data_IF_796387229578
#
_entry.id   IF_796387229578
#
_cell.length_a   1.000
_cell.length_b   1.000
_cell.length_c   1.000
_cell.angle_alpha   90.00
_cell.angle_beta   90.00
_cell.angle_gamma   90.00
#
_symmetry.space_group_name_H-M   'P 1'
#
loop_
_entity.id
_entity.type
_entity.pdbx_description
1 polymer ?
#
# COMPACT_ATOMS: atom_id res chain seq x y z
N UNK A 1 21.03 -27.80 6.97
CA UNK A 1 19.86 -27.59 7.78
C UNK A 1 19.57 -25.84 7.77
N UNK A 2 20.69 -24.70 7.44
CA UNK A 2 19.91 -23.95 7.35
C UNK A 2 19.25 -23.30 5.99
N UNK A 3 19.16 -24.04 6.01
CA UNK A 3 18.29 -24.03 4.04
C UNK A 3 16.83 -24.27 4.78
N UNK A 4 16.53 -25.35 5.21
CA UNK A 4 15.55 -25.83 5.74
C UNK A 4 14.88 -25.07 6.78
N UNK A 5 15.57 -24.44 7.80
CA UNK A 5 14.50 -22.90 9.01
C UNK A 5 14.57 -21.64 8.01
N UNK A 6 15.35 -21.67 6.83
CA UNK A 6 15.11 -19.98 6.50
C UNK A 6 14.08 -20.65 5.57
N UNK A 7 13.46 -21.96 4.71
CA UNK A 7 12.47 -22.02 3.87
C UNK A 7 11.32 -21.97 5.25
N UNK A 8 11.08 -22.50 6.18
CA UNK A 8 10.17 -22.59 7.38
C UNK A 8 10.26 -21.30 7.94
N UNK A 9 11.21 -20.28 8.09
CA UNK A 9 10.43 -18.92 8.33
C UNK A 9 9.80 -18.13 7.57
N UNK A 10 9.99 -18.18 6.05
CA UNK A 10 9.81 -17.63 5.12
C UNK A 10 8.21 -18.11 4.89
N UNK A 11 7.45 -19.17 5.48
CA UNK A 11 6.24 -20.07 5.76
C UNK A 11 5.48 -19.53 6.39
N UNK A 12 6.13 -19.35 7.74
CA UNK A 12 5.31 -18.61 8.97
C UNK A 12 4.83 -17.11 8.91
N UNK A 13 6.14 -16.63 8.35
CA UNK A 13 5.62 -15.26 7.73
C UNK A 13 4.77 -15.12 7.21
N UNK A 14 4.53 -16.34 5.61
CA UNK A 14 3.40 -15.79 4.74
C UNK A 14 2.28 -16.11 5.41
N UNK A 15 1.65 -16.99 6.45
CA UNK A 15 0.69 -17.62 7.01
C UNK A 15 0.70 -15.72 8.00
N UNK A 16 1.48 -15.58 8.94
CA UNK A 16 1.03 -14.49 9.72
C UNK A 16 0.49 -13.01 8.82
N UNK A 17 1.47 -12.93 7.63
CA UNK A 17 0.77 -11.68 6.59
C UNK A 17 -0.79 -12.06 6.60
N UNK A 18 -0.80 -13.61 6.15
CA UNK A 18 -2.27 -13.30 5.77
C UNK A 18 -3.33 -13.21 6.58
N UNK A 19 -3.06 -13.92 7.69
CA UNK A 19 -3.88 -13.59 9.10
C UNK A 19 -3.97 -12.04 9.66
N UNK A 20 -3.09 -11.29 9.46
CA UNK A 20 -3.39 -10.04 9.48
C UNK A 20 -3.76 -8.98 8.67
N UNK A 21 -3.53 -9.27 7.22
CA UNK A 21 -3.88 -8.34 6.06
C UNK A 21 -5.21 -9.17 6.36
N UNK A 22 -5.96 -10.64 6.34
CA UNK A 22 -7.47 -10.86 6.48
C UNK A 22 -7.81 -10.31 7.71
N UNK A 23 -7.36 -9.61 8.80
CA UNK A 23 -7.83 -9.15 10.13
C UNK A 23 -7.94 -8.13 9.56
N UNK A 24 -7.60 -6.99 9.02
CA UNK A 24 -7.38 -5.53 8.67
C UNK A 24 -8.13 -5.77 7.11
N UNK A 25 -8.52 -6.17 6.30
CA UNK A 25 -9.58 -6.07 5.11
C UNK A 25 -11.32 -6.50 5.84
N UNK A 26 -11.44 -7.63 6.47
CA UNK A 26 -12.38 -8.17 6.56
C UNK A 26 -13.90 -7.17 7.15
N UNK A 27 -13.33 -6.01 7.99
CA UNK A 27 -13.55 -4.55 8.04
C UNK A 27 -13.77 -3.35 7.00
N UNK A 28 -13.26 -3.87 6.25
CA UNK A 28 -13.42 -2.35 5.39
C UNK A 28 -14.57 -2.38 4.43
N UNK A 29 -15.59 -3.41 3.60
CA UNK A 29 -16.27 -3.25 3.36
C UNK A 29 -17.73 -2.64 4.62
N UNK A 30 -17.78 -3.03 5.89
CA UNK A 30 -18.95 -2.59 6.53
C UNK A 30 -18.35 -1.35 7.34
N UNK A 31 -17.48 -0.74 7.40
CA UNK A 31 -16.91 0.46 7.79
C UNK A 31 -17.52 1.47 7.62
N UNK A 32 -18.37 1.81 6.47
CA UNK A 32 -19.09 2.90 5.93
C UNK A 32 -20.41 2.77 6.13
N UNK A 33 -21.17 2.01 6.26
CA UNK A 33 -22.37 1.32 7.00
C UNK A 33 -22.26 1.31 8.83
N UNK A 34 -21.04 1.21 9.22
CA UNK A 34 -20.73 1.32 10.43
C UNK A 34 -20.35 3.17 11.13
N UNK A 35 -19.87 3.25 10.47
CA UNK A 35 -19.97 5.01 10.34
C UNK A 35 -21.12 5.97 10.15
N UNK A 36 -22.11 5.91 9.01
CA UNK A 36 -23.48 6.26 8.92
C UNK A 36 -23.95 5.68 9.84
N UNK A 37 -24.70 5.00 10.46
CA UNK A 37 -25.36 4.46 11.28
C UNK A 37 -24.46 5.31 12.92
N UNK A 38 -23.69 5.37 13.18
CA UNK A 38 -22.85 5.88 14.32
C UNK A 38 -22.92 7.26 14.30
N UNK A 39 -22.77 8.38 12.94
CA UNK A 39 -22.81 9.74 13.03
C UNK A 39 -24.02 10.27 12.41
N UNK A 40 -24.78 10.00 11.49
CA UNK A 40 -25.53 9.91 10.86
C UNK A 40 -26.99 8.84 11.10
N UNK A 41 -27.53 8.46 11.55
CA UNK A 41 -28.70 7.34 11.95
C UNK A 41 -29.61 7.48 11.09
N UNK A 42 -29.91 7.21 10.05
CA UNK A 42 -31.35 7.24 9.14
C UNK A 42 -31.22 8.06 7.85
N UNK A 43 -29.78 8.74 7.53
CA UNK A 43 -29.73 8.96 6.44
C UNK A 43 -28.57 8.73 5.72
N UNK A 44 -29.14 8.87 3.90
CA UNK A 44 -28.34 8.04 3.17
C UNK A 44 -26.96 8.69 2.75
N UNK A 45 -26.90 9.75 3.16
CA UNK A 45 -25.46 10.32 3.14
C UNK A 45 -25.35 11.46 4.03
N UNK A 46 -24.05 11.55 4.43
CA UNK A 46 -23.56 12.49 5.14
C UNK A 46 -22.40 12.56 5.03
N UNK A 47 -22.19 14.02 5.19
CA UNK A 47 -20.84 15.16 4.71
C UNK A 47 -20.14 14.61 5.78
N UNK A 48 -20.41 14.83 7.30
CA UNK A 48 -19.29 14.53 8.55
C UNK A 48 -18.63 13.47 8.07
N UNK A 49 -19.23 11.70 7.82
CA UNK A 49 -18.37 10.84 7.13
C UNK A 49 -17.79 11.07 6.40
N UNK A 50 -17.57 11.72 5.48
CA UNK A 50 -16.63 11.85 4.63
C UNK A 50 -15.96 12.77 5.08
N UNK A 51 -15.93 13.95 5.62
CA UNK A 51 -14.73 14.81 6.36
C UNK A 51 -14.05 13.92 6.56
N UNK A 52 -14.66 13.52 8.19
CA UNK A 52 -13.65 12.61 9.02
C UNK A 52 -12.76 11.59 8.49
N UNK A 53 -13.57 10.88 7.31
CA UNK A 53 -12.47 9.64 6.70
C UNK A 53 -11.94 10.46 6.17
N UNK A 54 -11.65 11.14 5.33
CA UNK A 54 -10.66 12.42 4.33
C UNK A 54 -9.79 12.72 5.35
N UNK A 55 -10.13 12.82 6.40
CA UNK A 55 -8.94 13.67 7.38
C UNK A 55 -8.21 13.11 8.29
N UNK A 56 -8.67 11.20 8.40
CA UNK A 56 -8.11 10.43 9.10
C UNK A 56 -6.97 10.06 8.40
N UNK A 57 -7.47 9.76 7.08
CA UNK A 57 -6.27 9.47 5.88
C UNK A 57 -5.21 10.55 5.05
N UNK A 58 -5.52 11.76 5.77
CA UNK A 58 -4.26 13.15 5.74
C UNK A 58 -3.41 12.76 6.81
N UNK A 59 -4.24 12.38 8.09
CA UNK A 59 -3.08 12.33 9.37
C UNK A 59 -2.33 10.75 9.23
N UNK A 60 -3.00 10.02 8.72
CA UNK A 60 -2.44 9.09 8.61
C UNK A 60 -1.05 8.65 7.68
N UNK A 61 -1.50 9.17 6.86
CA UNK A 61 -0.48 9.38 5.57
C UNK A 61 0.61 10.18 6.04
N UNK A 62 0.46 11.73 6.44
CA UNK A 62 1.59 12.26 6.58
C UNK A 62 2.18 11.36 7.59
N UNK A 63 1.13 10.73 8.31
CA UNK A 63 2.16 10.15 9.67
C UNK A 63 3.12 9.55 9.62
N UNK A 64 2.42 7.86 8.42
CA UNK A 64 3.37 7.04 8.06
C UNK A 64 4.42 7.49 7.35
N UNK A 65 4.28 8.82 6.57
CA UNK A 65 5.30 9.22 6.12
C UNK A 65 6.77 9.31 6.74
N UNK A 66 6.55 9.89 7.41
CA UNK A 66 7.49 10.17 8.66
C UNK A 66 7.61 8.75 9.51
N UNK A 67 6.87 7.91 9.96
CA UNK A 67 7.12 6.85 10.71
C UNK A 67 7.67 5.47 9.58
N UNK A 68 7.51 5.52 8.57
CA UNK A 68 8.03 3.99 7.88
C UNK A 68 9.66 3.99 7.99
N UNK A 69 9.92 5.39 7.40
CA UNK A 69 12.13 4.90 7.69
C UNK A 69 12.43 4.94 8.87
N UNK A 70 11.60 5.19 10.16
CA UNK A 70 12.24 5.06 11.18
C UNK A 70 11.62 3.73 11.26
N UNK A 71 10.99 3.29 11.48
CA UNK A 71 10.27 1.85 11.72
C UNK A 71 11.36 1.02 11.15
N UNK A 72 11.63 1.26 9.52
CA UNK A 72 12.65 0.27 8.89
C UNK A 72 13.88 0.45 9.11
N UNK A 73 14.70 1.65 9.48
CA UNK A 73 16.03 1.74 10.28
C UNK A 73 16.26 0.73 11.76
N UNK A 74 15.13 1.33 12.45
CA UNK A 74 14.80 1.00 14.24
C UNK A 74 15.13 -0.90 13.99
N UNK A 75 14.43 -1.37 12.58
CA UNK A 75 13.67 -3.03 12.58
C UNK A 75 15.70 -3.45 12.15
N UNK A 76 16.58 -2.52 11.18
CA UNK A 76 17.91 -2.80 11.09
C UNK A 76 18.74 -3.23 12.41
N UNK A 77 18.25 -2.81 13.29
CA UNK A 77 19.29 -2.22 14.57
C UNK A 77 18.76 -2.94 15.60
N UNK A 78 17.42 -3.35 15.89
CA UNK A 78 16.98 -4.05 16.98
C UNK A 78 16.34 -5.55 16.50
N UNK A 79 16.05 -5.67 15.12
CA UNK A 79 15.70 -7.40 14.93
C UNK A 79 13.99 -6.74 14.26
N UNK A 80 13.66 -7.87 13.54
CA UNK A 80 12.58 -7.93 12.09
C UNK A 80 11.46 -8.09 13.26
N UNK A 81 11.71 -9.12 13.84
CA UNK A 81 10.69 -10.02 14.39
C UNK A 81 9.82 -8.82 16.08
N UNK A 82 11.02 -8.40 16.40
CA UNK A 82 10.82 -7.50 17.40
C UNK A 82 9.38 -6.23 17.24
N UNK A 83 10.11 -5.62 16.08
CA UNK A 83 9.76 -4.10 15.59
C UNK A 83 8.16 -4.67 14.68
N UNK A 84 7.79 -6.13 14.25
CA UNK A 84 6.76 -6.81 13.55
C UNK A 84 5.73 -6.68 14.69
N UNK A 85 6.10 -6.90 15.92
CA UNK A 85 4.91 -7.31 17.09
C UNK A 85 4.55 -6.14 17.41
N UNK A 86 5.06 -4.48 17.76
CA UNK A 86 3.96 -3.54 17.72
C UNK A 86 3.08 -2.84 16.76
N UNK A 87 3.65 -2.86 15.50
CA UNK A 87 2.33 -2.41 14.81
C UNK A 87 1.14 -3.86 14.70
N UNK A 88 1.24 -4.66 15.39
CA UNK A 88 0.92 -5.85 15.16
C UNK A 88 -0.28 -5.93 16.49
N UNK A 89 0.08 -5.84 17.70
CA UNK A 89 -0.24 -5.42 18.66
C UNK A 89 -1.11 -4.48 18.85
N UNK A 90 -0.70 -3.52 18.25
CA UNK A 90 -1.93 -2.31 18.39
C UNK A 90 -2.87 -2.26 17.30
N UNK A 91 -2.41 -2.72 16.66
CA UNK A 91 -4.05 -2.99 15.68
C UNK A 91 -4.82 -3.23 16.39
N UNK A 92 -4.71 -3.98 17.31
CA UNK A 92 -5.97 -5.03 17.77
C UNK A 92 -6.88 -4.25 18.67
N UNK A 93 -5.92 -2.93 19.17
CA UNK A 93 -7.09 -1.98 19.90
C UNK A 93 -8.46 -1.43 19.27
N UNK A 94 -8.08 -0.78 18.01
CA UNK A 94 -9.37 -0.30 17.71
C UNK A 94 -10.17 -1.37 17.03
N UNK A 95 -9.85 -2.50 16.86
CA UNK A 95 -10.46 -3.93 16.29
C UNK A 95 -11.68 -4.09 17.20
N UNK A 96 -10.70 -4.68 18.96
CA UNK A 96 -11.37 -4.98 20.11
C UNK A 96 -12.31 -4.12 20.57
N UNK A 97 -12.22 -2.26 20.24
CA UNK A 97 -13.39 -1.73 20.82
C UNK A 97 -14.55 -1.53 20.22
N UNK A 98 -14.80 -2.00 19.28
CA UNK A 98 -15.76 -1.92 17.56
C UNK A 98 -16.10 -3.24 17.47
N UNK A 99 -15.48 -4.19 18.15
CA UNK A 99 -16.08 -5.79 18.63
C UNK A 99 -16.67 -5.68 19.87
N UNK A 100 -16.52 -4.59 20.79
CA UNK A 100 -17.08 -4.59 22.47
C UNK A 100 -18.57 -4.06 21.84
N UNK A 101 -18.49 -3.33 21.43
CA UNK A 101 -19.76 -1.87 21.18
C UNK A 101 -19.74 -1.12 19.92
N UNK A 102 -20.77 -0.61 19.28
CA UNK A 102 -20.50 -0.16 18.39
C UNK A 102 -21.81 1.30 18.46
N UNK A 103 -21.65 1.73 19.64
CA UNK A 103 -22.75 2.92 20.23
C UNK A 103 -21.67 4.35 19.26
N UNK A 104 -22.60 5.41 19.42
CA UNK A 104 -21.90 6.46 19.09
C UNK A 104 -20.41 6.99 19.94
N UNK A 105 -20.57 7.01 21.05
CA UNK A 105 -19.42 7.14 21.50
C UNK A 105 -18.08 6.25 21.89
N UNK A 106 -18.41 5.08 21.56
CA UNK A 106 -17.23 4.15 21.41
C UNK A 106 -16.81 3.92 20.17
N UNK A 107 -17.58 4.68 18.86
CA UNK A 107 -17.34 4.81 17.49
C UNK A 107 -16.40 6.26 17.75
N UNK A 108 -16.62 7.40 18.26
CA UNK A 108 -15.76 8.44 18.40
C UNK A 108 -13.71 7.49 19.39
N UNK A 109 -14.07 7.16 19.81
CA UNK A 109 -12.92 6.20 21.10
C UNK A 109 -12.41 5.42 19.83
N UNK A 110 -13.22 4.70 18.43
CA UNK A 110 -12.60 3.64 17.85
C UNK A 110 -11.96 4.83 16.84
N UNK A 111 -12.31 5.68 16.47
CA UNK A 111 -11.89 6.61 15.70
C UNK A 111 -10.26 7.07 16.02
N UNK A 112 -10.83 7.50 17.06
CA UNK A 112 -9.39 8.22 17.68
C UNK A 112 -8.18 7.08 17.48
N UNK A 113 -8.69 6.05 18.07
CA UNK A 113 -7.69 5.23 18.30
C UNK A 113 -7.14 4.56 17.16
N UNK A 114 -7.91 4.47 16.08
CA UNK A 114 -7.55 3.79 14.97
C UNK A 114 -6.65 4.96 14.09
N UNK A 115 -6.83 6.53 14.15
CA UNK A 115 -6.04 7.34 13.68
C UNK A 115 -4.94 7.39 14.35
N UNK A 116 -4.93 7.05 15.68
CA UNK A 116 -2.89 6.59 16.22
C UNK A 116 -2.37 5.74 15.77
N UNK A 117 -3.19 4.62 16.00
CA UNK A 117 -2.36 3.33 15.15
C UNK A 117 -2.09 2.96 13.84
N UNK A 118 -2.72 3.80 12.99
CA UNK A 118 -2.70 3.24 11.69
C UNK A 118 -1.52 4.38 11.19
N UNK A 119 -1.12 5.35 12.03
CA UNK A 119 0.14 6.19 12.08
C UNK A 119 1.44 5.14 11.97
N UNK A 120 1.22 4.14 12.53
CA UNK A 120 2.64 3.41 13.18
C UNK A 120 2.24 1.99 12.62
N UNK A 121 1.02 1.06 12.25
CA UNK A 121 0.47 0.05 12.12
C UNK A 121 0.90 0.51 10.13
N UNK A 122 -0.15 1.10 9.91
CA UNK A 122 -0.18 1.34 8.32
C UNK A 122 0.84 1.05 7.51
N UNK A 123 1.21 0.38 6.63
CA UNK A 123 2.39 -0.08 5.92
C UNK A 123 3.44 -0.71 6.54
N UNK A 124 3.94 -0.78 7.83
CA UNK A 124 4.93 -0.95 8.86
C UNK A 124 4.87 -2.09 8.68
N UNK A 125 3.87 -2.76 8.82
CA UNK A 125 3.89 -4.62 8.59
C UNK A 125 4.07 -5.11 7.59
N UNK A 126 3.86 -4.63 6.11
CA UNK A 126 4.20 -4.82 5.05
C UNK A 126 5.58 -4.76 4.64
N UNK A 127 6.36 -3.26 5.12
CA UNK A 127 7.18 -3.00 4.94
C UNK A 127 8.17 -3.94 5.78
N UNK A 128 8.44 -4.36 7.39
CA UNK A 128 9.10 -5.14 7.95
C UNK A 128 9.12 -6.32 6.93
N UNK A 129 8.17 -7.34 6.52
CA UNK A 129 7.81 -8.43 6.03
C UNK A 129 8.70 -8.51 4.53
N UNK A 130 8.33 -7.22 4.11
CA UNK A 130 9.76 -6.98 2.47
C UNK A 130 11.08 -7.01 3.15
N UNK A 131 11.16 -6.52 4.22
CA UNK A 131 12.72 -6.36 4.81
C UNK A 131 12.94 -7.88 5.27
N UNK A 132 12.01 -8.60 5.74
CA UNK A 132 12.51 -10.03 6.69
C UNK A 132 12.59 -10.58 4.88
N UNK A 133 11.79 -10.70 4.60
CA UNK A 133 11.91 -11.32 3.02
C UNK A 133 13.08 -11.55 2.58
N UNK A 134 13.65 -10.06 2.21
CA UNK A 134 15.12 -9.53 1.94
C UNK A 134 16.23 -9.75 2.67
N UNK A 135 16.38 -10.10 3.71
CA UNK A 135 17.41 -10.72 4.19
C UNK A 135 17.82 -12.72 4.73
N UNK A 136 15.99 -12.74 4.24
CA UNK A 136 16.01 -14.67 4.02
C UNK A 136 16.32 -14.82 2.51
N UNK A 137 16.42 -13.81 1.47
CA UNK A 137 16.25 -14.33 0.15
C UNK A 137 17.32 -13.89 -0.63
N UNK A 138 17.86 -14.66 -1.37
CA UNK A 138 18.96 -14.34 -2.05
C UNK A 138 18.31 -13.34 -3.27
N UNK A 139 19.04 -12.51 -4.11
CA UNK A 139 18.82 -11.60 -4.76
C UNK A 139 18.31 -11.54 -5.84
N UNK A 140 18.31 -13.21 -6.82
CA UNK A 140 17.52 -13.45 -8.00
C UNK A 140 16.24 -13.77 -7.44
N UNK A 141 16.08 -13.91 -6.27
CA UNK A 141 14.92 -14.81 -5.67
C UNK A 141 13.70 -13.62 -5.07
N UNK A 142 14.46 -12.58 -5.10
CA UNK A 142 13.96 -11.35 -3.89
C UNK A 142 12.45 -11.24 -4.46
N UNK A 143 12.26 -10.73 -6.08
CA UNK A 143 11.44 -10.19 -6.76
C UNK A 143 10.10 -11.78 -6.80
N UNK A 144 10.27 -12.91 -6.91
CA UNK A 144 9.61 -13.43 -6.74
C UNK A 144 8.94 -13.91 -5.38
N UNK A 145 9.86 -13.70 -3.94
CA UNK A 145 9.35 -13.76 -2.83
C UNK A 145 8.62 -12.82 -2.66
N UNK A 146 8.99 -11.76 -3.50
CA UNK A 146 8.40 -10.28 -2.40
C UNK A 146 6.80 -10.52 -3.71
N UNK A 147 6.89 -10.80 -4.40
CA UNK A 147 5.29 -11.12 -5.23
C UNK A 147 4.71 -12.10 -4.72
N UNK A 148 4.91 -13.15 -3.93
CA UNK A 148 4.51 -14.73 -3.10
C UNK A 148 3.85 -13.69 -1.76
N UNK A 149 4.84 -12.63 -1.36
CA UNK A 149 4.41 -11.94 0.09
C UNK A 149 3.13 -11.37 -0.36
N UNK A 150 3.61 -9.87 -1.50
CA UNK A 150 1.94 -9.46 -1.78
C UNK A 150 0.77 -10.11 -2.22
N UNK A 151 0.95 -10.99 -2.76
CA UNK A 151 -0.20 -12.00 -3.68
C UNK A 151 -0.73 -12.95 -2.09
N UNK A 152 -0.05 -13.44 -1.20
CA UNK A 152 -0.87 -13.79 0.01
C UNK A 152 -1.32 -12.35 0.37
N UNK A 153 -1.60 -11.47 0.73
CA UNK A 153 -1.90 -9.96 0.86
C UNK A 153 -3.41 -9.82 0.15
N UNK A 154 -2.96 -10.05 -1.35
CA UNK A 154 -4.08 -9.83 -2.23
C UNK A 154 -5.09 -11.08 -1.92
N UNK A 155 -4.50 -12.15 -1.43
CA UNK A 155 -5.43 -13.21 -1.34
C UNK A 155 -6.39 -13.27 0.00
N UNK A 156 -5.85 -13.03 1.20
CA UNK A 156 -6.58 -12.46 2.03
C UNK A 156 -7.51 -11.32 1.84
N UNK A 157 -7.34 -10.35 1.20
CA UNK A 157 -8.21 -9.28 0.71
C UNK A 157 -9.19 -10.02 0.08
N UNK A 158 -9.18 -10.87 -0.55
CA UNK A 158 -10.28 -11.36 -1.39
C UNK A 158 -11.55 -12.50 -0.57
N UNK A 159 -10.12 -13.46 0.31
CA UNK A 159 -10.82 -14.15 1.34
C UNK A 159 -11.96 -13.07 2.42
N UNK A 160 -11.54 -12.31 2.84
CA UNK A 160 -11.78 -10.99 3.51
C UNK A 160 -13.20 -10.43 3.32
N UNK A 161 -12.57 -9.84 2.02
CA UNK A 161 -14.19 -9.15 1.32
C UNK A 161 -15.19 -10.29 1.18
N UNK A 162 -15.05 -11.55 1.00
CA UNK A 162 -15.97 -12.68 0.90
C UNK A 162 -16.69 -13.16 2.10
N UNK A 163 -15.24 -13.08 3.08
CA UNK A 163 -16.08 -13.55 4.46
C UNK A 163 -17.18 -12.13 4.90
N UNK A 164 -16.96 -11.42 4.31
CA UNK A 164 -17.71 -9.96 5.42
C UNK A 164 -19.08 -10.07 4.58
N UNK A 165 -19.11 -10.76 3.48
CA UNK A 165 -20.74 -10.99 3.02
C UNK A 165 -21.73 -11.60 3.75
N UNK A 166 -21.04 -12.63 4.42
CA UNK A 166 -21.77 -13.57 5.00
C UNK A 166 -21.92 -13.09 6.46
N UNK A 167 -21.05 -12.34 7.35
CA UNK A 167 -20.88 -11.99 8.29
C UNK A 167 -21.73 -10.71 8.69
N UNK A 168 -22.64 -10.96 10.06
CA UNK A 168 -23.44 -9.40 10.77
C UNK A 168 -22.12 -8.85 10.87
N UNK A 169 -22.39 -7.49 10.80
CA UNK A 169 -21.67 -6.43 11.16
C UNK A 169 -20.73 -6.60 12.21
N UNK A 170 -22.01 -6.98 13.66
CA UNK A 170 -21.06 -7.78 15.18
C UNK A 170 -20.41 -8.63 14.86
N UNK A 171 -19.92 -9.46 14.19
CA UNK A 171 -19.45 -11.05 14.05
C UNK A 171 -18.12 -10.02 12.67
N UNK A 172 -18.13 -9.58 12.10
CA UNK A 172 -17.01 -9.04 11.59
C UNK A 172 -16.17 -8.66 12.34
N UNK A 173 -16.67 -7.36 13.08
CA UNK A 173 -15.49 -6.72 14.42
C UNK A 173 -14.67 -8.28 15.21
N UNK A 174 -15.66 -9.04 15.57
CA UNK A 174 -14.78 -10.14 16.16
C UNK A 174 -14.61 -11.08 15.80
N UNK A 175 -14.55 -11.23 14.34
CA UNK A 175 -13.36 -12.44 13.98
C UNK A 175 -12.73 -11.14 13.43
N UNK A 176 -12.17 -10.17 13.15
CA UNK A 176 -11.56 -9.23 12.76
C UNK A 176 -9.93 -9.15 13.62
N UNK A 177 -11.10 -8.41 15.41
CA UNK A 177 -10.24 -9.06 16.49
C UNK A 177 -9.45 -10.45 16.88
N UNK A 178 -10.31 -11.71 16.66
CA UNK A 178 -9.56 -13.02 16.95
C UNK A 178 -8.36 -13.17 15.60
N UNK A 179 -8.62 -12.61 14.74
CA UNK A 179 -7.84 -13.06 13.79
C UNK A 179 -6.37 -12.34 14.36
N UNK A 180 -6.74 -10.81 14.31
CA UNK A 180 -5.60 -10.11 14.50
C UNK A 180 -4.79 -10.37 16.17
N UNK A 181 -5.25 -11.27 17.18
CA UNK A 181 -4.65 -11.56 18.03
C UNK A 181 -4.04 -13.00 17.88
N UNK A 182 -4.83 -13.75 16.94
CA UNK A 182 -4.31 -15.39 16.62
C UNK A 182 -2.82 -14.85 15.79
N UNK A 183 -3.26 -13.78 14.68
CA UNK A 183 -1.62 -13.15 13.89
C UNK A 183 -1.08 -13.22 14.89
N UNK A 184 -0.83 -12.32 15.54
CA UNK A 184 0.35 -11.53 16.30
C UNK A 184 0.46 -13.04 17.57
N UNK A 185 -0.37 -13.66 18.11
CA UNK A 185 0.54 -14.55 18.81
C UNK A 185 1.03 -15.68 17.96
N UNK A 186 0.92 -16.15 16.83
CA UNK A 186 0.97 -16.84 16.00
C UNK A 186 2.79 -16.02 15.44
N UNK A 187 2.93 -15.52 15.34
CA UNK A 187 3.82 -14.47 14.62
C UNK A 187 5.23 -14.69 16.04
N UNK A 188 4.81 -14.34 17.07
CA UNK A 188 5.63 -14.67 18.15
C UNK A 188 6.12 -15.97 18.52
N UNK A 189 5.51 -16.84 18.64
CA UNK A 189 5.90 -18.43 18.58
C UNK A 189 6.48 -19.12 17.73
N UNK A 190 5.96 -18.83 16.40
CA UNK A 190 6.24 -19.26 15.17
C UNK A 190 7.83 -18.69 14.51
N UNK A 191 7.56 -16.92 14.07
CA UNK A 191 8.46 -16.71 13.46
C UNK A 191 9.98 -16.76 14.08
N UNK A 192 10.86 -16.95 13.70
CA UNK A 192 12.57 -17.09 14.08
C UNK A 192 12.29 -15.55 13.80
N UNK A 193 13.66 -14.92 14.13
CA UNK A 193 14.37 -13.62 13.97
C UNK A 193 15.32 -13.59 12.81
N UNK A 194 15.34 -13.00 12.00
CA UNK A 194 16.07 -12.78 10.64
C UNK A 194 17.25 -12.16 10.89
N UNK A 195 17.56 -11.59 11.96
CA UNK A 195 18.96 -11.07 12.07
C UNK A 195 19.51 -12.01 13.04
N UNK A 196 21.19 -12.39 12.98
CA UNK A 196 21.73 -12.91 14.17
C UNK A 196 22.24 -12.42 15.54
N UNK A 197 21.76 -13.00 16.03
CA UNK A 197 22.18 -12.11 17.78
C UNK A 197 23.78 -11.42 17.77
N UNK A 198 24.31 -12.43 17.15
CA UNK A 198 25.98 -11.89 16.84
C UNK A 198 26.12 -10.34 16.45
N UNK A 199 25.49 -10.03 15.45
CA UNK A 199 25.21 -9.07 14.31
C UNK A 199 24.53 -8.03 14.96
N UNK A 200 23.28 -8.11 15.44
CA UNK A 200 22.55 -7.18 16.58
C UNK A 200 23.45 -6.85 17.80
N UNK A 201 24.48 -7.57 18.18
CA UNK A 201 25.17 -6.92 19.31
C UNK A 201 26.06 -6.09 19.03
N UNK A 202 26.83 -6.67 17.76
CA UNK A 202 27.58 -5.53 17.10
C UNK A 202 27.31 -4.03 16.71
N UNK A 203 26.01 -4.17 15.92
CA UNK A 203 25.81 -3.18 16.23
C UNK A 203 24.73 -2.08 16.86
N UNK A 204 24.81 -2.50 18.19
CA UNK A 204 24.26 -1.68 19.21
C UNK A 204 25.75 -1.10 20.18
N UNK A 205 26.64 -2.19 19.88
CA UNK A 205 28.23 -1.62 20.68
C UNK A 205 28.77 -0.88 19.59
N UNK A 206 28.87 -0.67 18.14
CA UNK A 206 29.44 0.16 17.46
C UNK A 206 28.71 1.59 17.34
N UNK A 207 27.25 1.27 17.44
CA UNK A 207 26.41 2.96 18.06
C UNK A 207 26.97 3.19 19.29
N UNK A 208 26.90 2.54 20.41
CA UNK A 208 27.20 2.73 21.53
C UNK A 208 28.75 3.61 22.03
N UNK A 209 30.03 3.22 21.01
CA UNK A 209 31.52 3.53 20.81
C UNK A 209 31.15 5.02 20.30
N UNK A 210 30.15 5.09 19.20
CA UNK A 210 30.21 6.43 18.29
C UNK A 210 29.57 7.46 19.38
N UNK A 211 28.51 6.90 20.18
CA UNK A 211 27.82 8.18 21.38
C UNK A 211 28.55 8.33 22.54
N UNK A 212 29.83 7.95 22.15
CA UNK A 212 31.09 8.59 23.37
C UNK A 212 31.22 9.75 23.55
N UNK A 213 31.53 10.80 24.43
CA UNK A 213 31.09 11.60 25.07
C UNK A 213 32.24 12.98 24.69
N UNK A 214 31.37 13.76 23.98
CA UNK A 214 31.43 15.38 23.51
C UNK A 214 30.60 16.38 23.10
N UNK A 215 30.13 16.54 24.68
CA UNK A 215 28.81 17.48 24.89
C UNK A 215 27.79 16.92 25.63
N UNK A 216 28.03 16.60 26.98
CA UNK A 216 27.24 17.35 27.63
C UNK A 216 26.40 18.70 27.73
N UNK A 217 25.15 18.86 26.87
CA UNK A 217 24.59 19.52 27.44
C UNK A 217 22.74 19.53 27.29
N UNK A 218 21.83 19.63 28.08
CA UNK A 218 20.86 19.90 27.94
C UNK A 218 19.54 19.85 26.96
N UNK A 219 18.23 19.43 27.57
CA UNK A 219 17.49 18.14 28.14
C UNK A 219 16.06 18.24 27.01
N UNK A 220 16.21 16.58 26.89
CA UNK A 220 15.16 16.05 26.12
C UNK A 220 14.33 16.20 25.06
N UNK A 221 14.15 17.55 24.14
CA UNK A 221 13.20 17.74 23.45
C UNK A 221 13.93 17.91 21.94
N UNK A 222 15.07 18.76 22.46
CA UNK A 222 15.84 18.92 20.97
C UNK A 222 16.61 17.99 20.39
N UNK A 223 16.80 16.56 21.06
CA UNK A 223 17.10 15.57 20.50
C UNK A 223 16.14 14.82 19.63
N UNK A 224 14.78 14.87 19.33
CA UNK A 224 14.09 14.34 18.94
C UNK A 224 14.00 14.80 17.80
N UNK A 225 13.75 15.81 17.65
CA UNK A 225 13.91 17.06 16.43
C UNK A 225 14.93 16.50 15.52
N UNK A 226 15.89 16.24 16.06
CA UNK A 226 17.39 16.53 15.44
C UNK A 226 17.37 15.36 15.23
N UNK A 227 17.03 14.11 15.76
CA UNK A 227 17.22 12.37 15.38
C UNK A 227 16.39 12.54 13.87
N UNK A 228 14.68 12.86 13.71
CA UNK A 228 14.03 13.00 12.64
C UNK A 228 14.78 13.62 11.44
N UNK A 229 15.33 15.00 11.88
CA UNK A 229 16.09 15.46 10.76
C UNK A 229 17.34 14.88 10.37
N UNK A 230 17.75 14.42 11.06
CA UNK A 230 18.75 13.35 10.38
C UNK A 230 18.44 12.27 9.66
N UNK A 231 17.54 11.28 10.13
CA UNK A 231 17.23 10.18 9.48
C UNK A 231 16.81 11.21 7.73
N UNK A 232 16.02 11.93 7.97
CA UNK A 232 15.65 12.60 6.49
C UNK A 232 16.66 12.87 5.67
N UNK A 233 17.57 13.69 6.17
CA UNK A 233 19.43 14.11 5.75
C UNK A 233 19.57 12.63 5.08
N UNK A 234 19.98 11.58 6.08
CA UNK A 234 20.37 9.88 5.62
C UNK A 234 19.82 9.52 4.46
N UNK A 235 18.41 9.60 4.71
CA UNK A 235 17.53 9.28 3.45
C UNK A 235 17.95 9.98 1.97
N UNK A 236 18.02 11.30 2.57
CA UNK A 236 18.03 12.22 1.01
C UNK A 236 19.57 11.92 0.94
N UNK A 237 20.77 11.86 1.55
CA UNK A 237 21.88 11.25 1.02
C UNK A 237 21.76 9.62 0.74
N UNK A 238 21.17 8.60 0.81
CA UNK A 238 21.48 7.49 0.38
C UNK A 238 20.45 7.34 -1.17
N UNK A 239 19.57 8.59 -1.35
CA UNK A 239 18.55 8.43 -2.38
C UNK A 239 19.82 9.37 -3.64
N UNK A 240 21.06 10.39 -2.96
CA UNK A 240 21.60 10.83 -3.66
C UNK A 240 22.70 10.27 -4.43
N UNK A 241 23.23 9.37 -3.77
CA UNK A 241 24.47 8.56 -3.40
C UNK A 241 23.86 6.96 -4.59
N UNK A 242 23.06 7.06 -5.39
CA UNK A 242 22.76 5.92 -6.08
C UNK A 242 21.46 6.88 -7.33
N UNK A 243 22.11 6.83 -8.74
CA UNK A 243 21.40 7.01 -9.44
C UNK A 243 19.90 5.89 -9.66
N UNK A 244 19.85 4.72 -9.56
CA UNK A 244 19.04 3.81 -9.83
C UNK A 244 18.41 4.25 -8.64
N UNK A 245 18.34 4.25 -7.36
CA UNK A 245 17.74 4.41 -6.09
C UNK A 245 16.62 5.47 -6.55
N UNK A 246 17.17 7.04 -7.20
CA UNK A 246 16.21 7.61 -7.44
C UNK A 246 15.19 7.72 -8.56
N UNK A 247 15.67 6.80 -9.19
CA UNK A 247 14.64 6.80 -10.45
C UNK A 247 13.96 5.81 -10.26
N UNK A 248 13.92 4.36 -9.21
CA UNK A 248 13.11 3.57 -9.37
C UNK A 248 11.77 4.45 -7.85
N UNK A 249 12.31 5.44 -6.62
CA UNK A 249 11.18 5.81 -6.22
C UNK A 249 11.04 7.14 -6.76
N UNK A 250 11.30 7.64 -8.07
CA UNK A 250 10.10 8.59 -8.57
C UNK A 250 9.42 7.68 -9.85
N UNK A 251 9.25 6.43 -10.20
CA UNK A 251 8.53 5.51 -10.84
C UNK A 251 7.85 4.83 -9.83
N UNK A 252 7.93 4.85 -8.40
CA UNK A 252 7.22 4.14 -7.22
C UNK A 252 6.09 5.61 -7.21
N UNK A 253 6.66 6.98 -6.59
CA UNK A 253 5.35 7.79 -6.68
C UNK A 253 4.47 8.02 -7.58
N UNK A 254 5.30 8.14 -9.04
CA UNK A 254 4.49 8.43 -9.90
C UNK A 254 3.60 7.19 -10.36
N UNK A 255 3.38 6.36 -10.45
CA UNK A 255 2.83 4.69 -10.15
C UNK A 255 1.91 5.12 -8.88
N UNK A 256 2.42 4.88 -7.61
CA UNK A 256 1.16 5.18 -6.44
C UNK A 256 0.58 5.96 -6.81
N UNK A 257 0.85 7.28 -7.15
CA UNK A 257 0.20 8.54 -7.54
C UNK A 257 -1.20 8.31 -8.57
N UNK A 258 -0.88 7.58 -9.24
CA UNK A 258 -1.69 7.23 -10.80
C UNK A 258 -2.82 5.90 -9.96
N UNK A 259 -2.38 4.98 -9.32
CA UNK A 259 -3.32 4.13 -8.78
C UNK A 259 -4.29 4.61 -7.63
N UNK A 260 -3.42 5.19 -6.87
CA UNK A 260 -4.17 5.96 -5.71
C UNK A 260 -5.73 6.86 -6.17
N UNK A 261 -5.38 7.50 -7.31
CA UNK A 261 -5.95 9.23 -8.01
C UNK A 261 -7.04 8.24 -8.86
N UNK A 262 -6.84 6.71 -9.45
CA UNK A 262 -7.64 6.08 -10.31
C UNK A 262 -8.22 5.83 -9.02
N UNK A 263 -8.16 4.84 -8.17
CA UNK A 263 -8.87 3.92 -7.56
C UNK A 263 -10.33 5.18 -6.39
N UNK A 264 -9.42 6.58 -5.95
CA UNK A 264 -10.28 7.68 -5.62
C UNK A 264 -11.81 7.82 -6.71
N UNK A 265 -11.28 7.62 -7.79
CA UNK A 265 -12.30 8.66 -8.91
C UNK A 265 -12.98 7.67 -9.37
N UNK A 266 -12.74 6.17 -9.53
CA UNK A 266 -13.40 5.07 -10.46
C UNK A 266 -14.38 4.98 -9.58
N UNK A 267 -14.89 5.19 -8.20
CA UNK A 267 -16.26 4.70 -7.34
C UNK A 267 -16.89 5.40 -8.10
N UNK A 268 -16.38 6.90 -8.47
CA UNK A 268 -17.62 8.23 -8.65
C UNK A 268 -18.08 8.10 -10.23
N UNK A 269 -16.95 8.14 -10.87
CA UNK A 269 -16.77 7.83 -12.31
C UNK A 269 -17.88 6.40 -12.77
N UNK A 270 -17.75 5.65 -12.44
CA UNK A 270 -18.77 4.26 -12.75
C UNK A 270 -20.19 4.41 -11.88
N UNK A 271 -20.07 5.03 -10.75
CA UNK A 271 -21.71 5.34 -10.57
C UNK A 271 -22.21 6.20 -11.40
N UNK A 272 -21.43 7.57 -11.78
CA UNK A 272 -22.58 8.69 -12.55
C UNK A 272 -22.42 8.30 -14.04
N UNK A 273 -21.77 7.14 -14.46
CA UNK A 273 -21.51 7.12 -15.84
C UNK A 273 -22.24 5.72 -16.27
N UNK A 274 -22.25 4.59 -15.43
CA UNK A 274 -22.98 3.33 -15.32
C UNK A 274 -23.87 3.19 -14.49
N UNK A 275 -24.19 3.79 -13.58
CA UNK A 275 -25.26 3.43 -12.23
C UNK A 275 -25.02 2.58 -11.66
N UNK A 276 -23.43 1.88 -11.26
CA UNK A 276 -23.13 0.60 -10.57
C UNK A 276 -23.51 0.97 -9.03
N UNK A 277 -23.85 0.19 -8.66
CA UNK A 277 -24.61 -0.42 -7.30
C UNK A 277 -23.32 -1.10 -6.34
N UNK A 278 -23.44 -1.25 -4.95
CA UNK A 278 -22.61 -1.86 -4.33
C UNK A 278 -22.30 -2.83 -4.54
N UNK A 279 -22.96 -3.70 -5.31
CA UNK A 279 -22.27 -5.51 -5.53
C UNK A 279 -21.80 -5.22 -6.74
N UNK A 280 -22.06 -4.87 -7.50
CA UNK A 280 -20.94 -4.78 -8.81
C UNK A 280 -19.87 -3.74 -8.48
N UNK A 281 -19.79 -2.85 -7.38
CA UNK A 281 -18.29 -2.77 -7.15
C UNK A 281 -17.44 -3.85 -6.08
N UNK A 282 -18.41 -4.06 -5.87
CA UNK A 282 -17.86 -4.84 -4.71
C UNK A 282 -17.26 -6.38 -5.74
N UNK A 283 -18.06 -7.15 -6.52
CA UNK A 283 -17.68 -8.32 -7.74
C UNK A 283 -16.54 -7.33 -8.44
N UNK A 284 -16.37 -6.36 -8.86
CA UNK A 284 -15.07 -5.61 -9.25
C UNK A 284 -13.63 -6.01 -8.28
N UNK A 285 -14.11 -5.50 -6.75
CA UNK A 285 -13.21 -5.46 -6.09
C UNK A 285 -12.19 -7.02 -6.00
N UNK A 286 -13.23 -7.69 -6.06
CA UNK A 286 -13.04 -9.26 -6.19
C UNK A 286 -12.51 -9.65 -7.28
N UNK A 287 -12.84 -9.34 -8.20
CA UNK A 287 -12.06 -9.65 -9.72
C UNK A 287 -10.68 -9.34 -9.64
N UNK A 288 -10.88 -7.96 -9.29
CA UNK A 288 -9.08 -6.97 -9.11
C UNK A 288 -8.28 -7.73 -8.22
N UNK A 289 -8.24 -8.15 -6.60
CA UNK A 289 -8.26 -9.19 -5.96
C UNK A 289 -7.69 -10.13 -6.56
N UNK A 290 -8.69 -10.76 -7.03
CA UNK A 290 -8.23 -12.17 -7.79
C UNK A 290 -7.60 -12.39 -8.83
N UNK A 291 -7.32 -11.28 -9.44
CA UNK A 291 -6.52 -11.10 -10.62
C UNK A 291 -4.85 -10.46 -9.92
N UNK A 292 -4.68 -9.91 -8.92
CA UNK A 292 -3.51 -9.76 -8.09
C UNK A 292 -2.81 -10.98 -7.48
N UNK A 293 -3.77 -11.76 -6.94
CA UNK A 293 -3.74 -12.83 -6.45
C UNK A 293 -2.62 -14.24 -7.29
N UNK A 294 -3.36 -14.15 -8.49
CA UNK A 294 -2.92 -14.97 -9.56
C UNK A 294 -1.65 -14.77 -10.19
N UNK A 295 -2.03 -13.45 -10.34
CA UNK A 295 -0.20 -12.48 -10.49
C UNK A 295 0.56 -12.61 -10.24
N UNK A 296 0.62 -12.30 -8.76
CA UNK A 296 1.57 -12.58 -7.78
C UNK A 296 1.96 -14.05 -7.31
N UNK A 297 1.18 -14.89 -7.42
CA UNK A 297 1.18 -15.83 -6.70
C UNK A 297 1.92 -17.34 -7.91
N UNK A 298 1.40 -16.89 -8.56
CA UNK A 298 1.50 -17.56 -10.09
C UNK A 298 2.22 -17.10 -11.18
N UNK A 299 2.04 -15.81 -11.59
CA UNK A 299 3.22 -15.72 -12.68
C UNK A 299 4.41 -15.30 -12.55
N UNK A 300 4.08 -14.31 -11.05
CA UNK A 300 5.35 -13.69 -10.74
C UNK A 300 6.76 -14.37 -10.44
N UNK A 301 6.32 -16.01 -9.85
CA UNK A 301 7.49 -16.27 -9.37
C UNK A 301 7.90 -17.17 -10.84
N UNK A 302 7.09 -17.81 -11.83
CA UNK A 302 7.78 -17.89 -13.23
C UNK A 302 8.05 -17.26 -14.42
N UNK A 303 7.85 -15.68 -14.30
CA UNK A 303 8.11 -14.77 -15.24
C UNK A 303 9.21 -13.95 -14.99
N UNK A 304 9.77 -13.82 -13.51
CA UNK A 304 10.78 -13.29 -12.81
C UNK A 304 12.29 -14.14 -13.63
N UNK A 305 12.21 -15.10 -13.26
CA UNK A 305 13.92 -15.86 -13.70
C UNK A 305 13.62 -15.60 -15.40
N UNK A 306 12.40 -15.89 -16.28
CA UNK A 306 12.34 -16.19 -17.59
C UNK A 306 13.01 -14.47 -18.57
N UNK A 307 12.41 -13.32 -17.51
CA UNK A 307 12.56 -12.30 -18.05
C UNK A 307 13.30 -11.02 -17.85
N UNK A 308 13.81 -11.73 -16.70
CA UNK A 308 14.50 -10.51 -15.63
C UNK A 308 13.43 -9.13 -15.13
N UNK A 309 13.37 -8.71 -13.89
CA UNK A 309 12.72 -8.00 -13.08
C UNK A 309 12.49 -6.50 -13.61
N UNK A 310 13.97 -5.91 -14.67
CA UNK A 310 13.57 -4.76 -15.56
C UNK A 310 12.70 -4.55 -16.30
N UNK A 311 12.44 -5.61 -17.27
CA UNK A 311 11.80 -6.28 -18.15
C UNK A 311 10.34 -6.22 -17.88
N UNK A 312 10.41 -6.82 -16.83
CA UNK A 312 8.45 -7.18 -16.06
C UNK A 312 8.31 -6.18 -15.66
N UNK A 313 8.88 -5.19 -14.85
CA UNK A 313 8.65 -3.59 -14.88
C UNK A 313 8.03 -3.14 -15.73
N UNK A 314 8.73 -2.98 -16.98
CA UNK A 314 8.27 -2.16 -18.22
C UNK A 314 7.05 -2.78 -18.62
N UNK A 315 7.06 -3.92 -18.40
CA UNK A 315 5.85 -4.81 -19.42
C UNK A 315 4.36 -4.54 -17.85
N UNK A 316 4.82 -4.49 -17.11
CA UNK A 316 3.75 -4.00 -15.62
C UNK A 316 3.19 -2.57 -16.01
N UNK A 317 3.83 -2.05 -16.07
CA UNK A 317 3.82 -0.35 -16.38
C UNK A 317 3.32 -0.11 -17.91
N UNK A 318 3.24 -0.85 -18.94
CA UNK A 318 2.57 -0.84 -20.03
C UNK A 318 1.16 -1.32 -19.41
N UNK A 319 1.06 -2.40 -19.12
CA UNK A 319 -0.52 -3.03 -18.65
C UNK A 319 -0.86 -2.36 -17.45
N UNK A 320 -0.40 -1.27 -16.33
CA UNK A 320 -1.40 -0.44 -15.96
C UNK A 320 -1.53 0.72 -15.92
N UNK A 321 -0.51 1.62 -17.75
CA UNK A 321 -1.49 2.07 -18.39
C UNK A 321 -2.33 1.93 -19.25
N UNK A 322 -2.69 0.53 -19.79
CA UNK A 322 -3.18 0.13 -20.56
C UNK A 322 -4.47 0.23 -19.88
N UNK A 323 -5.17 -0.55 -18.75
CA UNK A 323 -5.78 -0.69 -17.32
C UNK A 323 -6.57 1.14 -17.47
N UNK A 324 -5.83 1.84 -16.92
CA UNK A 324 -6.24 3.25 -17.19
C UNK A 324 -6.55 3.56 -17.72
N UNK A 325 -6.40 3.60 -19.44
CA UNK A 325 -6.62 3.90 -20.74
C UNK A 325 -7.95 3.32 -20.66
N UNK A 326 -8.20 1.92 -20.71
CA UNK A 326 -9.59 1.38 -20.97
C UNK A 326 -10.82 1.71 -19.97
N UNK A 327 -10.14 2.16 -18.66
CA UNK A 327 -11.16 2.83 -17.70
C UNK A 327 -11.72 4.02 -18.50
N UNK A 328 -11.00 4.94 -18.89
CA UNK A 328 -11.37 6.42 -19.27
C UNK A 328 -11.79 6.12 -20.73
N UNK A 329 -11.90 5.09 -21.18
CA UNK A 329 -12.55 5.31 -22.79
C UNK A 329 -13.76 4.33 -22.68
N UNK A 330 -14.13 3.94 -21.12
CA UNK A 330 -14.91 2.86 -21.24
C UNK A 330 -16.69 3.29 -21.84
N UNK A 331 -16.46 2.62 -22.71
CA UNK A 331 -18.43 3.09 -23.34
C UNK A 331 -19.49 1.97 -23.38
N UNK A 332 -18.66 1.30 -21.96
CA UNK A 332 -19.98 0.07 -21.38
C UNK A 332 -19.80 -0.05 -20.20
N UNK A 333 -21.18 -0.67 -19.69
CA UNK A 333 -20.75 -1.33 -18.24
C UNK A 333 -20.17 -2.76 -18.09
N UNK A 334 -19.63 -3.65 -19.04
CA UNK A 334 -18.66 -4.67 -18.99
C UNK A 334 -17.25 -4.27 -19.13
N UNK A 335 -17.12 -3.16 -19.78
CA UNK A 335 -15.62 -2.70 -20.11
C UNK A 335 -14.61 -2.45 -18.85
N UNK A 336 -15.24 -1.71 -17.65
CA UNK A 336 -13.96 -2.00 -16.45
C UNK A 336 -14.16 -3.57 -16.08
N UNK A 337 -14.75 -4.67 -16.19
CA UNK A 337 -14.41 -6.07 -16.11
C UNK A 337 -13.61 -6.29 -16.74
N UNK A 338 -13.39 -6.00 -17.88
CA UNK A 338 -12.69 -6.72 -18.54
C UNK A 338 -11.16 -5.75 -18.54
N UNK A 339 -11.47 -4.01 -18.39
CA UNK A 339 -10.15 -3.54 -17.91
C UNK A 339 -9.72 -3.91 -16.44
N UNK A 340 -10.27 -4.36 -15.86
CA UNK A 340 -9.45 -5.67 -14.25
C UNK A 340 -8.56 -6.34 -14.63
N UNK A 341 -9.04 -7.54 -15.91
CA UNK A 341 -8.02 -8.20 -16.32
C UNK A 341 -6.60 -8.39 -16.88
N UNK A 342 -6.95 -6.16 -17.59
CA UNK A 342 -5.37 -6.17 -17.74
C UNK A 342 -4.66 -5.96 -16.06
N UNK A 343 -5.46 -5.57 -14.87
CA UNK A 343 -4.92 -5.44 -13.53
C UNK A 343 -3.96 -6.52 -13.58
N UNK A 344 -4.44 -7.87 -14.02
CA UNK A 344 -3.29 -9.43 -14.30
C UNK A 344 -1.93 -9.23 -13.78
N UNK A 345 -1.35 -8.05 -14.80
CA UNK A 345 0.13 -7.36 -15.51
C UNK A 345 0.37 -6.64 -14.52
N UNK A 346 -0.37 -5.76 -14.76
CA UNK A 346 -0.48 -3.63 -13.75
C UNK A 346 -0.01 -4.30 -12.77
N UNK A 347 -0.33 -4.99 -11.82
CA UNK A 347 0.31 -5.12 -10.46
C UNK A 347 2.35 -5.79 -9.92
N UNK A 348 2.77 -6.10 -10.93
CA UNK A 348 4.19 -6.61 -10.95
C UNK A 348 4.52 -5.05 -10.87
N UNK A 349 4.97 -4.36 -11.52
CA UNK A 349 5.59 -2.89 -10.91
C UNK A 349 6.29 -2.88 -9.22
N UNK A 350 4.82 -2.84 -8.41
CA UNK A 350 5.34 -3.27 -7.35
C UNK A 350 6.35 -3.83 -6.17
N UNK A 351 6.29 -5.09 -6.83
CA UNK A 351 7.37 -6.36 -6.33
C UNK A 351 8.57 -6.09 -7.00
N UNK A 352 8.51 -5.51 -8.14
CA UNK A 352 9.81 -5.29 -9.38
C UNK A 352 10.68 -3.94 -8.59
N UNK A 353 9.82 -2.87 -8.29
CA UNK A 353 10.77 -1.80 -8.06
C UNK A 353 11.09 -2.03 -6.42
N UNK A 354 10.17 -2.86 -5.61
CA UNK A 354 11.03 -2.89 -4.15
C UNK A 354 12.18 -4.29 -4.16
N UNK A 355 12.40 -5.05 -5.15
CA UNK A 355 13.54 -5.91 -5.23
C UNK A 355 14.75 -5.13 -6.04
N UNK A 356 14.35 -4.24 -6.81
CA UNK A 356 15.34 -3.27 -7.63
C UNK A 356 16.03 -2.76 -6.39
N UNK A 357 15.70 -1.96 -5.87
CA UNK A 357 15.67 -0.72 -4.49
C UNK A 357 16.31 -1.49 -3.30
N UNK A 358 16.30 -3.40 -3.16
CA UNK A 358 16.71 -4.37 -2.28
C UNK A 358 18.18 -4.71 -2.89
N UNK A 359 18.32 -4.70 -3.91
CA UNK A 359 19.86 -5.30 -4.89
C UNK A 359 20.79 -4.05 -4.49
N UNK A 360 20.22 -2.28 -4.42
CA UNK A 360 20.81 -1.47 -4.01
C UNK A 360 21.81 -1.09 -3.36
N UNK A 361 21.03 -1.73 -1.93
CA UNK A 361 21.48 -1.76 -0.68
C UNK A 361 22.10 -2.82 0.22
N UNK A 362 23.40 -2.54 1.06
CA UNK A 362 23.50 -3.71 1.58
C UNK A 362 22.56 -4.56 2.68
N UNK A 363 23.06 -5.59 2.78
CA UNK A 363 21.75 -6.20 3.53
C UNK A 363 21.34 -5.52 5.54
N UNK A 364 22.56 -4.78 6.00
CA UNK A 364 22.34 -4.12 7.10
C UNK A 364 20.81 -3.55 6.77
N UNK A 365 20.96 -2.63 5.48
CA UNK A 365 20.22 -1.34 5.45
C UNK A 365 18.88 -1.63 4.69
N UNK A 366 18.37 -2.95 4.46
CA UNK A 366 17.22 -3.57 3.87
C UNK A 366 15.96 -3.00 4.38
N UNK A 367 15.45 -2.88 6.05
CA UNK A 367 14.75 -2.11 6.48
C UNK A 367 14.53 -0.68 5.73
N UNK A 368 15.53 0.12 6.17
CA UNK A 368 15.96 1.45 5.76
C UNK A 368 14.88 1.36 4.29
N UNK A 369 15.91 0.83 3.71
CA UNK A 369 15.29 0.97 2.31
C UNK A 369 14.13 0.81 1.58
N UNK A 370 13.20 -0.40 2.45
CA UNK A 370 11.77 -0.86 2.03
C UNK A 370 11.06 0.54 2.41
N UNK A 371 11.71 1.25 4.21
CA UNK A 371 10.71 1.82 4.81
C UNK A 371 10.77 3.16 3.91
N UNK A 372 11.98 3.67 3.09
CA UNK A 372 12.02 4.56 2.14
C UNK A 372 10.86 4.53 1.04
N UNK A 373 11.14 3.55 0.48
CA UNK A 373 9.67 3.42 -0.81
C UNK A 373 8.49 3.26 -0.41
N UNK A 374 8.69 2.98 0.85
CA UNK A 374 6.79 2.78 1.57
C UNK A 374 6.50 4.19 1.82
N UNK A 375 7.48 5.11 2.42
CA UNK A 375 7.08 6.50 2.64
C UNK A 375 6.59 7.40 1.35
N UNK A 376 7.81 6.98 0.19
CA UNK A 376 7.14 7.54 -1.26
C UNK A 376 6.17 7.54 -1.61
N UNK A 377 5.98 6.18 -1.40
CA UNK A 377 4.14 5.64 -1.70
C UNK A 377 2.96 6.36 -1.01
N UNK A 378 3.22 6.21 0.47
CA UNK A 378 2.33 6.93 1.51
C UNK A 378 1.99 8.30 0.77
N UNK A 379 3.37 9.00 0.76
CA UNK A 379 3.13 10.54 0.28
C UNK A 379 2.42 10.43 -1.14
N UNK A 380 2.66 10.22 -1.88
CA UNK A 380 1.87 9.66 -3.39
C UNK A 380 -0.12 9.45 -2.85
N UNK A 381 -0.01 9.03 -2.01
CA UNK A 381 -1.27 8.29 -1.75
C UNK A 381 -2.54 9.37 -0.69
N UNK A 382 -1.25 10.28 0.07
CA UNK A 382 -1.80 11.29 0.76
C UNK A 382 -2.10 12.75 -0.44
N UNK A 383 -1.16 12.62 -1.58
CA UNK A 383 -1.14 13.52 -2.75
C UNK A 383 -2.40 13.48 -3.78
N UNK A 384 -2.92 12.35 -3.65
CA UNK A 384 -3.18 11.88 -4.91
C UNK A 384 -5.34 12.40 -4.77
N UNK A 385 -5.43 11.74 -3.45
CA UNK A 385 -7.07 12.48 -2.88
C UNK A 385 -7.41 14.12 -3.30
N UNK A 386 -5.92 14.42 -2.88
CA UNK A 386 -6.29 15.75 -3.28
C UNK A 386 -5.81 16.70 -4.24
N UNK A 387 -5.70 16.26 -4.91
CA UNK A 387 -5.39 16.49 -6.84
C UNK A 387 -6.45 15.94 -7.17
N UNK A 388 -7.09 14.94 -7.12
CA UNK A 388 -8.15 14.50 -8.48
C UNK A 388 -9.14 14.64 -7.64
N UNK A 389 -9.66 14.37 -6.24
CA UNK A 389 -11.05 14.35 -5.99
C UNK A 389 -11.92 15.86 -6.08
N UNK A 390 -10.99 17.20 -6.09
CA UNK A 390 -11.27 18.33 -6.72
C UNK A 390 -11.65 18.43 -8.27
N UNK A 391 -10.59 17.52 -8.90
CA UNK A 391 -10.49 17.49 -9.88
C UNK A 391 -11.58 16.84 -10.57
N UNK A 392 -12.50 16.01 -9.88
CA UNK A 392 -13.14 14.26 -10.21
C UNK A 392 -14.63 15.18 -10.48
N UNK A 393 -14.75 16.24 -9.13
CA UNK A 393 -15.87 16.94 -9.10
C UNK A 393 -16.00 18.16 -9.86
N UNK A 394 -14.90 18.47 -10.45
CA UNK A 394 -15.08 19.94 -11.27
C UNK A 394 -15.66 18.92 -12.62
N UNK A 395 -14.69 17.65 -13.04
CA UNK A 395 -15.07 17.04 -14.50
C UNK A 395 -16.69 16.67 -14.46
N UNK A 396 -17.22 16.05 -13.14
CA UNK A 396 -18.40 16.04 -13.07
C UNK A 396 -19.57 16.64 -12.92
N UNK A 397 -18.89 18.22 -12.74
CA UNK A 397 -19.77 18.97 -12.73
C UNK A 397 -20.71 19.63 -14.11
N UNK A 398 -21.71 20.50 -13.60
CA UNK A 398 -22.47 20.80 -15.06
C UNK A 398 -21.78 21.88 -15.64
N UNK A 399 -20.44 22.21 -14.50
CA UNK A 399 -19.62 23.15 -15.42
C UNK A 399 -18.45 22.91 -15.78
N UNK A 400 -18.22 21.59 -16.28
CA UNK A 400 -17.03 21.07 -16.91
C UNK A 400 -16.52 21.70 -17.99
N UNK A 401 -15.73 21.59 -18.31
CA UNK A 401 -14.52 21.84 -19.48
C UNK A 401 -15.36 21.66 -21.10
N UNK A 402 -15.60 20.13 -20.69
CA UNK A 402 -15.89 19.02 -21.98
C UNK A 402 -16.96 18.46 -21.44
N UNK A 403 -18.66 18.27 -21.99
CA UNK A 403 -19.23 17.79 -21.97
C UNK A 403 -19.18 16.07 -21.93
N UNK A 404 -19.16 15.62 -21.04
CA UNK A 404 -19.48 14.31 -20.68
C UNK A 404 -20.66 13.80 -21.34
N UNK A 405 -20.78 12.99 -22.72
CA UNK A 405 -22.41 12.99 -23.11
C UNK A 405 -22.80 11.95 -22.40
N UNK A 406 -24.13 12.86 -22.31
CA UNK A 406 -25.44 11.98 -21.58
C UNK A 406 -25.72 11.21 -22.56
N UNK A 407 -25.77 9.81 -22.03
CA UNK A 407 -26.36 8.82 -23.39
C UNK A 407 -27.69 8.78 -22.31
N UNK A 408 -28.71 9.59 -22.37
CA UNK A 408 -29.93 9.81 -22.78
C UNK A 408 -30.32 9.74 -24.27
N UNK A 409 -30.57 8.36 -24.49
CA UNK A 409 -31.18 8.39 -26.06
C UNK A 409 -31.65 9.16 -26.67
N UNK A 410 -30.72 10.00 -27.23
CA UNK A 410 -31.01 10.79 -28.81
C UNK A 410 -29.75 11.48 -29.45
N UNK A 411 -29.96 10.47 -30.79
CA UNK A 411 -28.47 10.97 -31.51
C UNK A 411 -28.45 12.46 -32.15
N UNK A 412 -27.39 13.44 -31.49
CA UNK A 412 -27.71 14.44 -32.09
C UNK A 412 -26.22 14.26 -32.86
N UNK A 413 -25.74 14.72 -33.79
CA UNK A 413 -24.71 14.30 -34.31
C UNK A 413 -23.44 15.50 -34.11
N UNK A 414 -22.30 14.81 -34.41
CA UNK A 414 -20.92 15.57 -34.20
C UNK A 414 -20.61 16.39 -33.36
N UNK A 415 -19.66 16.21 -32.04
CA UNK A 415 -18.54 16.52 -31.76
C UNK A 415 -17.34 16.16 -31.32
N UNK A 416 -15.75 16.48 -32.06
CA UNK A 416 -15.12 16.08 -32.20
C UNK A 416 -13.86 16.52 -31.02
N UNK A 417 -14.09 15.82 -29.39
CA UNK A 417 -13.35 16.74 -28.28
C UNK A 417 -12.87 15.40 -27.01
N UNK A 418 -12.93 14.14 -27.90
CA UNK A 418 -12.52 13.07 -27.15
C UNK A 418 -10.99 13.13 -26.70
N UNK A 419 -10.24 13.91 -27.27
CA UNK A 419 -8.48 13.68 -27.62
C UNK A 419 -7.90 14.27 -26.30
N UNK A 420 -8.45 15.60 -25.38
CA UNK A 420 -8.09 16.42 -24.41
C UNK A 420 -7.83 15.38 -23.46
N UNK A 421 -8.55 14.31 -22.76
CA UNK A 421 -8.28 13.43 -21.51
C UNK A 421 -6.92 12.45 -22.12
N UNK A 422 -7.40 12.16 -22.88
CA UNK A 422 -6.23 10.95 -23.29
C UNK A 422 -4.92 11.66 -23.85
N UNK A 423 -4.44 12.94 -23.70
CA UNK A 423 -3.37 13.91 -23.91
C UNK A 423 -2.50 13.50 -22.30
N UNK A 424 -3.51 14.35 -21.33
CA UNK A 424 -3.21 14.16 -19.81
C UNK A 424 -2.50 12.82 -19.02
N UNK A 425 -3.17 12.13 -19.77
CA UNK A 425 -2.52 10.73 -19.27
C UNK A 425 -1.23 10.17 -20.43
N UNK A 426 -1.52 10.40 -21.29
CA UNK A 426 -0.16 10.28 -21.95
C UNK A 426 0.70 11.24 -21.77
N UNK A 427 0.86 12.63 -21.51
CA UNK A 427 1.91 13.01 -20.35
C UNK A 427 2.53 12.63 -19.40
N UNK A 428 1.53 12.17 -18.53
CA UNK A 428 1.69 11.07 -17.32
C UNK A 428 2.58 10.11 -17.28
N UNK A 429 2.32 9.30 -18.80
CA UNK A 429 2.55 8.04 -18.80
C UNK A 429 3.75 8.02 -20.05
N UNK A 430 4.05 9.20 -20.43
CA UNK A 430 5.20 9.89 -21.57
C UNK A 430 6.57 10.25 -20.19
N UNK A 431 6.21 11.16 -19.29
CA UNK A 431 6.78 11.18 -17.83
C UNK A 431 7.61 9.95 -17.53
N UNK A 432 6.43 8.79 -17.06
CA UNK A 432 7.00 7.83 -16.43
C UNK A 432 7.91 6.90 -17.46
N UNK A 433 7.86 6.98 -18.93
CA UNK A 433 8.02 6.24 -20.29
C UNK A 433 9.56 6.90 -20.46
N UNK A 434 9.63 8.81 -20.35
CA UNK A 434 10.87 9.15 -20.40
C UNK A 434 11.84 8.76 -19.49
N UNK A 435 11.73 8.00 -18.19
CA UNK A 435 12.75 7.61 -17.26
C UNK A 435 13.27 6.56 -18.25
N UNK A 436 12.84 5.51 -19.41
CA UNK A 436 13.31 4.44 -19.86
C UNK A 436 15.29 4.64 -20.60
N UNK A 437 15.27 5.25 -21.14
CA UNK A 437 16.69 5.78 -21.95
C UNK A 437 17.88 5.71 -20.49
N UNK A 438 17.66 6.00 -19.71
CA UNK A 438 19.00 6.39 -19.20
C UNK A 438 19.04 4.74 -17.69
N UNK A 439 18.08 3.76 -17.78
CA UNK A 439 18.59 2.29 -17.68
C UNK A 439 18.79 1.84 -18.56
N UNK A 440 18.75 2.00 -19.61
CA UNK A 440 19.60 1.15 -20.97
C UNK A 440 20.94 0.96 -20.81
N UNK A 441 21.39 2.76 -20.68
CA UNK A 441 22.81 2.76 -21.13
C UNK A 441 23.69 2.39 -20.01
N UNK A 442 23.85 1.58 -18.53
CA UNK A 442 24.41 1.50 -17.92
C UNK A 442 24.28 -0.15 -17.33
N UNK A 443 24.09 -0.87 -18.82
CA UNK A 443 24.07 -2.36 -18.67
C UNK A 443 24.23 -3.14 -19.96
N UNK A 444 24.98 -2.01 -20.87
CA UNK A 444 25.42 -2.81 -22.39
C UNK A 444 26.98 -2.59 -22.05
#
# INVERSE_FOLDING_TARGET
MEETTTFQGLAHLFVTIFLYCFSAFIVTPVMTDVSMAALCPGKDECSLVIYLSGLQQIITGVGSLMMMPLVGSLSDKHGRKCLLTLPMTLNILPLATMAYSRGTTIFYVYYVLKTFTSIICEGSVLCLALAYVADNVSEGQRASSFGILTGIASCAFVCATLCARFLSIATTFQVAATMAILSTIYMRLFLPESIPDNTLRASIVSNEKLNSPLLEDCPGYRNKISRSVRLVREMASLMRRSVPLFQVAMVSFFSSLGEAGLHASSVYYLKAKFHFNKDQFADLMIIFGTAGSISQLLFMPILVPALKEERLLSIGLFFAAAHMFLLCVAWSSWVPYIAAIFALFSIFPQSCMRSIVSKQVASNEQGKAQGIISSICSLANVISPLAFSPLTDWFLSESAPFNFPDYSFHPKPHDQSNTTNVRYWIAIVRLAQKSKPYIRAKYI
#
